data_IF_352709725953
#
_entry.id   IF_352709725953
#
_cell.length_a   1.000
_cell.length_b   1.000
_cell.length_c   1.000
_cell.angle_alpha   90.00
_cell.angle_beta   90.00
_cell.angle_gamma   90.00
#
_symmetry.space_group_name_H-M   'P 1'
#
loop_
_entity.id
_entity.type
_entity.pdbx_description
1 polymer ?
#
# COMPACT_ATOMS: atom_id res chain seq x y z
N UNK A 1 -1.35 -30.59 0.37
CA UNK A 1 -1.18 -29.08 0.50
C UNK A 1 -2.03 -28.17 0.27
N UNK A 2 -3.17 -27.43 0.56
CA UNK A 2 -3.29 -26.21 0.48
C UNK A 2 -2.76 -25.24 -0.69
N UNK A 3 -3.05 -24.71 -1.61
CA UNK A 3 -2.15 -24.46 -2.81
C UNK A 3 -1.27 -23.69 -2.64
N UNK A 4 -0.20 -23.12 -3.68
CA UNK A 4 0.46 -21.92 -3.61
C UNK A 4 -0.15 -20.58 -4.13
N UNK A 5 -1.83 -20.39 -3.81
CA UNK A 5 -2.22 -19.53 -4.81
C UNK A 5 -3.19 -18.54 -3.73
N UNK A 6 -2.59 -17.25 -4.13
CA UNK A 6 -3.27 -16.10 -3.40
C UNK A 6 -4.63 -15.98 -3.47
N UNK A 7 -5.21 -15.10 -2.47
CA UNK A 7 -6.56 -14.79 -3.21
C UNK A 7 -6.75 -13.91 -4.28
N UNK A 8 -7.72 -13.70 -5.33
CA UNK A 8 -7.56 -13.02 -6.53
C UNK A 8 -7.86 -11.64 -5.55
N UNK A 9 -7.03 -10.49 -6.66
CA UNK A 9 -7.18 -9.17 -6.45
C UNK A 9 -7.44 -8.42 -7.55
N UNK A 10 -8.07 -7.12 -7.11
CA UNK A 10 -8.81 -6.69 -8.37
C UNK A 10 -8.62 -5.24 -7.48
N UNK A 11 -8.12 -3.94 -8.83
CA UNK A 11 -8.48 -2.65 -8.42
C UNK A 11 -9.61 -1.79 -8.59
N UNK A 12 -10.83 -2.63 -8.67
CA UNK A 12 -11.93 -1.86 -8.83
C UNK A 12 -12.65 -1.46 -7.68
N UNK A 13 -12.04 0.21 -7.71
CA UNK A 13 -12.59 0.56 -6.61
C UNK A 13 -11.27 1.35 -5.66
N UNK A 14 -9.77 0.63 -6.08
CA UNK A 14 -9.11 1.56 -6.08
C UNK A 14 -8.30 2.76 -6.51
N UNK A 15 -7.84 3.52 -5.56
CA UNK A 15 -7.62 5.21 -5.59
C UNK A 15 -6.21 5.06 -6.12
N UNK A 16 -5.65 6.38 -6.73
CA UNK A 16 -4.38 6.59 -6.09
C UNK A 16 -4.41 7.79 -5.02
N UNK A 17 -4.12 7.95 -4.32
CA UNK A 17 -4.08 8.24 -3.31
C UNK A 17 -2.53 9.10 -2.84
N UNK A 18 -2.65 10.71 -2.25
CA UNK A 18 -1.25 11.56 -1.84
C UNK A 18 -1.68 12.13 -0.42
N UNK A 19 -0.74 13.33 0.03
CA UNK A 19 -1.04 13.69 0.88
C UNK A 19 -1.59 15.22 0.79
N UNK A 20 -2.30 15.31 -0.43
CA UNK A 20 -2.51 16.75 -0.81
C UNK A 20 -2.20 18.27 -0.92
N UNK A 21 -0.95 17.89 -1.25
CA UNK A 21 0.33 19.18 -1.07
C UNK A 21 -0.21 19.51 -2.64
N UNK A 22 0.59 20.35 -3.55
CA UNK A 22 0.77 21.22 -4.53
C UNK A 22 1.75 19.86 -4.83
N UNK A 23 1.61 19.42 -6.36
CA UNK A 23 2.07 18.12 -7.40
C UNK A 23 3.23 19.00 -7.38
N UNK A 24 4.66 17.79 -7.73
CA UNK A 24 5.88 18.12 -7.82
C UNK A 24 6.90 18.50 -7.07
N UNK A 25 5.69 17.97 -5.30
CA UNK A 25 7.16 18.35 -4.62
C UNK A 25 8.13 17.55 -4.33
N UNK A 26 9.34 16.65 -4.20
CA UNK A 26 10.13 15.92 -4.25
C UNK A 26 10.06 15.39 -2.68
N UNK A 27 10.25 14.74 -2.33
CA UNK A 27 10.52 13.51 -1.20
C UNK A 27 9.78 12.44 -0.49
N UNK A 28 9.96 12.17 0.51
CA UNK A 28 8.93 10.79 1.53
C UNK A 28 7.93 11.45 1.92
N UNK A 29 6.83 10.76 1.71
CA UNK A 29 5.73 10.93 2.26
C UNK A 29 5.47 9.59 3.18
N UNK A 30 4.81 9.78 4.60
CA UNK A 30 4.25 8.26 5.35
C UNK A 30 2.57 8.55 5.05
N UNK A 31 2.44 6.97 5.20
CA UNK A 31 1.05 6.25 5.23
C UNK A 31 0.58 5.27 5.58
N UNK A 32 -0.44 5.59 6.23
CA UNK A 32 -0.51 4.11 7.56
C UNK A 32 -2.00 3.90 7.12
N UNK A 33 -2.68 2.52 6.99
CA UNK A 33 -3.94 1.79 7.24
C UNK A 33 -3.95 0.81 8.13
N UNK A 34 -4.54 0.69 9.53
CA UNK A 34 -5.21 0.09 9.96
C UNK A 34 -6.20 -1.07 8.79
N UNK A 35 -5.91 -2.29 9.22
CA UNK A 35 -6.42 -3.81 8.56
C UNK A 35 -7.77 -3.49 8.77
N UNK A 36 -8.79 -3.50 7.73
CA UNK A 36 -9.79 -4.41 8.33
C UNK A 36 -10.22 -4.92 9.53
N UNK A 37 -10.72 -5.35 10.41
CA UNK A 37 -12.31 -6.26 11.43
C UNK A 37 -12.99 -6.92 10.63
N UNK A 38 -12.10 -8.07 11.16
CA UNK A 38 -13.20 -9.43 10.95
C UNK A 38 -14.17 -9.81 11.94
N UNK A 39 -14.76 -11.05 11.61
CA UNK A 39 -15.33 -11.95 13.00
C UNK A 39 -14.54 -12.84 13.72
N UNK A 40 -13.29 -13.09 13.19
CA UNK A 40 -12.59 -13.93 13.86
C UNK A 40 -10.80 -13.51 13.54
N UNK A 41 -10.03 -13.99 14.16
CA UNK A 41 -8.74 -13.37 14.16
C UNK A 41 -8.24 -13.11 12.25
N UNK A 42 -7.66 -12.33 12.30
CA UNK A 42 -6.92 -12.20 10.83
C UNK A 42 -5.52 -12.90 10.59
N UNK A 43 -5.53 -13.75 9.58
CA UNK A 43 -4.34 -14.54 9.30
C UNK A 43 -3.08 -14.72 8.39
N UNK A 44 -3.72 -13.75 7.85
CA UNK A 44 -2.83 -13.16 6.75
C UNK A 44 -3.42 -11.83 6.13
N UNK A 45 -2.73 -11.07 5.16
CA UNK A 45 -2.62 -10.06 4.24
C UNK A 45 -1.95 -10.32 2.96
N UNK A 46 -2.99 -10.37 1.90
CA UNK A 46 -2.16 -10.54 0.36
C UNK A 46 -2.62 -8.80 -0.66
N UNK A 47 -2.06 -8.41 -0.95
CA UNK A 47 -2.08 -6.78 -1.46
C UNK A 47 -0.68 -7.26 -2.34
N UNK A 48 -1.39 -6.18 -3.19
CA UNK A 48 -0.67 -5.55 -4.70
C UNK A 48 -0.69 -4.14 -4.62
N UNK A 49 0.83 -3.39 -4.80
CA UNK A 49 1.48 -2.25 -4.24
C UNK A 49 2.21 -1.50 -5.62
N UNK A 50 1.68 -0.14 -5.53
CA UNK A 50 2.15 0.69 -6.65
C UNK A 50 2.93 2.07 -6.50
N UNK A 51 3.55 2.81 -6.27
CA UNK A 51 4.08 3.81 -6.26
C UNK A 51 4.37 5.13 -7.62
N UNK A 52 4.19 5.98 -7.75
CA UNK A 52 5.26 7.00 -8.26
C UNK A 52 5.65 8.26 -7.56
N UNK A 53 6.70 8.31 -7.84
CA UNK A 53 8.26 7.10 -8.12
C UNK A 53 8.41 5.52 -7.44
N UNK A 54 8.24 5.99 -5.99
CA UNK A 54 8.56 4.65 -5.13
C UNK A 54 8.37 4.49 -3.89
N UNK A 55 8.29 3.34 -3.39
CA UNK A 55 8.03 2.96 -2.41
C UNK A 55 8.86 2.09 -1.03
N UNK A 56 8.30 1.99 -0.09
CA UNK A 56 8.81 0.90 0.86
C UNK A 56 7.37 0.86 2.02
N UNK A 57 7.54 -0.87 2.12
CA UNK A 57 6.13 -1.05 3.14
C UNK A 57 6.51 -1.74 3.62
N UNK A 58 5.83 -1.84 4.77
CA UNK A 58 5.84 -2.64 6.49
C UNK A 58 4.86 -3.01 6.46
N UNK A 59 4.50 -4.56 7.14
CA UNK A 59 3.33 -4.89 8.15
C UNK A 59 3.94 -4.81 9.41
N UNK A 60 3.28 -4.17 10.36
CA UNK A 60 3.22 -4.64 11.79
C UNK A 60 4.64 -4.31 12.38
N UNK A 61 5.30 -2.83 11.28
CA UNK A 61 6.61 -2.97 11.18
C UNK A 61 7.98 -3.52 11.01
N UNK A 62 7.26 -4.58 10.31
CA UNK A 62 8.39 -5.22 9.31
C UNK A 62 8.31 -5.06 8.29
N UNK A 63 9.28 -4.99 7.31
CA UNK A 63 9.69 -4.82 6.10
C UNK A 63 9.75 -5.35 5.10
N UNK A 64 8.07 -5.47 4.46
CA UNK A 64 7.90 -6.69 3.33
C UNK A 64 8.50 -6.46 2.01
N UNK A 65 8.61 -5.04 1.70
CA UNK A 65 9.48 -5.09 0.54
C UNK A 65 9.54 -3.58 -0.20
N UNK A 66 10.12 -3.33 -1.55
CA UNK A 66 10.16 -1.97 -1.85
C UNK A 66 10.39 -2.08 -3.46
N UNK A 67 9.97 -0.94 -3.92
CA UNK A 67 10.45 -0.94 -5.28
C UNK A 67 11.61 0.14 -5.64
N UNK A 68 12.41 0.78 -5.13
CA UNK A 68 13.23 1.67 -4.70
C UNK A 68 14.26 1.31 -6.01
N UNK A 69 14.27 0.23 -6.67
CA UNK A 69 15.37 0.01 -7.75
C UNK A 69 14.52 0.48 -8.95
N UNK A 70 12.85 0.23 -8.98
CA UNK A 70 12.23 0.77 -9.94
C UNK A 70 12.51 2.40 -10.18
N UNK A 71 13.13 3.36 -8.75
CA UNK A 71 13.07 4.38 -8.90
C UNK A 71 14.27 5.21 -10.13
N UNK A 72 13.45 6.00 -10.94
CA UNK A 72 14.46 6.63 -12.03
C UNK A 72 14.32 5.46 -13.09
N UNK A 73 13.61 4.83 -13.47
CA UNK A 73 12.72 3.75 -14.81
C UNK A 73 13.34 4.84 -16.18
N UNK A 74 13.84 4.86 -16.64
CA UNK A 74 13.91 5.91 -17.73
C UNK A 74 12.49 5.81 -18.67
N UNK A 75 11.62 5.06 -18.69
CA UNK A 75 10.80 4.46 -19.55
C UNK A 75 9.49 5.74 -18.56
N UNK A 76 9.58 5.83 -17.26
CA UNK A 76 8.83 6.71 -16.61
C UNK A 76 7.83 6.14 -16.16
N UNK A 77 7.29 4.59 -16.21
CA UNK A 77 6.63 3.57 -16.01
C UNK A 77 6.52 2.15 -15.26
N UNK A 78 7.65 2.65 -14.33
CA UNK A 78 7.58 1.15 -13.76
C UNK A 78 6.31 1.39 -12.60
N UNK A 79 5.76 2.29 -12.33
CA UNK A 79 4.47 2.41 -11.57
C UNK A 79 3.44 1.88 -11.87
N UNK A 80 3.42 1.82 -12.89
CA UNK A 80 2.19 0.79 -13.62
C UNK A 80 2.14 -0.86 -13.50
N UNK A 81 3.13 -1.66 -13.05
CA UNK A 81 3.52 -2.76 -12.55
C UNK A 81 3.18 -2.78 -10.85
N UNK A 82 1.94 -3.59 -10.54
CA UNK A 82 1.78 -3.91 -8.59
C UNK A 82 2.81 -5.16 -8.16
N UNK A 83 3.80 -5.03 -7.45
CA UNK A 83 4.29 -6.20 -6.28
C UNK A 83 3.01 -6.63 -5.92
N UNK A 84 3.28 -7.51 -5.66
CA UNK A 84 2.28 -8.57 -4.84
C UNK A 84 3.23 -9.38 -3.78
N UNK A 85 2.50 -9.21 -2.72
CA UNK A 85 3.03 -9.57 -1.30
C UNK A 85 2.31 -10.42 -0.31
N UNK A 86 2.55 -11.54 0.27
CA UNK A 86 1.23 -12.22 0.88
C UNK A 86 2.05 -12.52 2.35
N UNK A 87 1.51 -12.05 3.23
CA UNK A 87 2.60 -12.05 5.29
C UNK A 87 1.42 -12.62 6.00
N UNK A 88 1.43 -13.82 6.58
CA UNK A 88 1.52 -14.31 7.81
C UNK A 88 0.98 -12.65 9.29
N UNK A 89 -0.35 -13.02 9.62
CA UNK A 89 -0.79 -12.03 10.46
C UNK A 89 -0.57 -13.22 12.17
N UNK A 90 -0.31 -12.25 13.11
CA UNK A 90 -0.39 -13.17 14.29
C UNK A 90 -1.34 -12.44 15.11
N UNK A 91 -1.31 -11.12 15.00
CA UNK A 91 -1.51 -9.62 16.15
C UNK A 91 -2.72 -9.31 15.65
N UNK A 92 -3.71 -8.63 16.68
CA UNK A 92 -5.39 -8.49 16.91
C UNK A 92 -5.86 -7.28 15.98
N UNK A 93 -4.59 -6.23 16.00
CA UNK A 93 -4.86 -5.66 15.16
C UNK A 93 -3.74 -5.30 14.39
N UNK A 94 -3.16 -5.26 13.47
CA UNK A 94 -3.05 -5.10 11.81
C UNK A 94 -2.97 -3.99 11.01
N UNK A 95 -1.26 -3.23 11.06
CA UNK A 95 -1.06 -1.85 10.33
C UNK A 95 -0.03 -2.40 8.77
N UNK A 96 -0.41 -1.72 7.63
CA UNK A 96 0.33 -1.49 6.68
C UNK A 96 0.77 0.13 6.70
N UNK A 97 1.95 -0.17 6.62
CA UNK A 97 2.67 1.28 6.85
C UNK A 97 3.36 1.16 4.85
N UNK A 98 3.15 2.70 4.47
CA UNK A 98 4.03 3.05 3.55
C UNK A 98 4.73 4.11 3.66
N UNK A 99 5.96 4.20 3.12
CA UNK A 99 6.72 5.29 2.57
C UNK A 99 6.90 5.69 1.30
N UNK A 100 5.81 6.22 0.40
CA UNK A 100 5.90 6.11 -0.62
C UNK A 100 6.85 8.08 -0.88
N UNK A 101 7.97 7.79 -1.95
CA UNK A 101 8.91 8.93 -2.58
C UNK A 101 8.75 9.37 -3.74
N UNK A 102 8.22 10.44 -3.46
CA UNK A 102 8.31 11.51 -5.27
C UNK A 102 9.71 12.10 -5.73
N UNK A 103 10.16 11.60 -6.32
CA UNK A 103 11.53 11.39 -6.81
C UNK A 103 11.54 12.81 -7.51
N UNK A 104 10.87 12.64 -8.95
CA UNK A 104 10.48 13.78 -9.57
C UNK A 104 8.75 13.73 -10.12
N UNK A 105 8.86 15.00 -9.94
CA UNK A 105 6.82 15.04 -10.58
C UNK A 105 6.13 14.85 -10.18
N UNK A 106 5.44 13.59 -10.26
CA UNK A 106 4.21 13.12 -9.93
C UNK A 106 4.27 12.47 -8.79
N UNK A 107 3.02 12.57 -7.99
CA UNK A 107 3.18 11.59 -6.54
C UNK A 107 2.10 10.97 -6.71
N UNK A 108 1.96 9.26 -6.32
CA UNK A 108 0.66 8.93 -5.80
C UNK A 108 1.34 7.41 -5.30
N UNK A 109 0.71 6.95 -4.59
CA UNK A 109 0.53 5.44 -4.03
C UNK A 109 -0.56 5.23 -4.38
N UNK A 110 -0.66 3.48 -4.79
CA UNK A 110 -2.31 3.12 -5.00
C UNK A 110 -1.99 1.40 -5.10
N UNK A 111 -3.00 0.80 -3.56
CA UNK A 111 -2.73 -0.67 -3.22
C UNK A 111 -4.43 -1.23 -3.50
N UNK A 112 -4.33 -2.37 -3.17
CA UNK A 112 -5.59 -3.43 -2.93
C UNK A 112 -5.26 -4.56 -2.73
N UNK A 113 -5.71 -4.91 -1.57
CA UNK A 113 -5.39 -6.02 -0.44
C UNK A 113 -6.88 -7.33 -0.04
N UNK A 114 -6.19 -8.15 0.20
CA UNK A 114 -7.34 -9.34 0.60
C UNK A 114 -6.49 -9.18 2.52
N UNK A 115 -7.66 -9.58 3.12
CA UNK A 115 -6.99 -9.71 4.62
C UNK A 115 -8.17 -11.13 4.84
N UNK A 116 -7.19 -12.41 5.12
CA UNK A 116 -7.92 -13.84 5.18
C UNK A 116 -8.18 -13.80 7.06
N UNK A 117 -9.26 -14.05 7.11
CA UNK A 117 -9.50 -14.57 8.71
C UNK A 117 -9.38 -16.36 8.87
N UNK A 118 -9.09 -16.70 10.27
CA UNK A 118 -9.11 -17.94 10.74
C UNK A 118 -10.74 -18.76 10.50
N UNK A 119 -11.71 -18.26 10.30
CA UNK A 119 -12.63 -18.67 9.76
C UNK A 119 -13.29 -18.83 8.46
N UNK A 120 -12.44 -18.69 7.79
CA UNK A 120 -12.19 -18.59 5.93
C UNK A 120 -12.43 -16.88 5.73
N UNK A 121 -13.89 -16.39 6.18
CA UNK A 121 -13.57 -15.19 5.67
C UNK A 121 -12.87 -14.40 5.24
N UNK A 122 -12.86 -13.05 4.27
CA UNK A 122 -12.35 -12.29 3.70
C UNK A 122 -12.84 -11.07 3.54
N UNK A 123 -12.11 -10.20 3.79
CA UNK A 123 -12.26 -8.33 3.36
C UNK A 123 -10.99 -8.12 2.34
N UNK A 124 -11.90 -7.45 1.77
CA UNK A 124 -10.57 -6.65 0.61
C UNK A 124 -10.87 -4.99 1.09
N UNK A 125 -9.77 -4.29 1.09
CA UNK A 125 -9.13 -3.20 1.19
C UNK A 125 -8.68 -2.79 -0.01
N UNK A 126 -8.42 -1.50 -0.17
CA UNK A 126 -7.82 -0.62 -1.08
C UNK A 126 -7.54 1.16 -0.42
N UNK A 127 -6.37 1.44 -1.49
CA UNK A 127 -6.05 2.98 -1.32
C UNK A 127 -7.24 3.77 -1.01
N UNK A 128 -8.00 4.35 -0.63
CA UNK A 128 -8.75 5.42 -0.39
C UNK A 128 -8.38 6.43 0.67
N UNK A 129 -9.50 7.92 1.06
CA UNK A 129 -9.69 8.43 1.37
C UNK A 129 -9.70 7.68 3.38
N UNK A 130 -9.60 6.59 3.77
CA UNK A 130 -9.41 6.28 4.81
C UNK A 130 -8.25 5.71 5.48
N UNK A 131 -6.87 6.11 3.89
CA UNK A 131 -5.75 6.08 4.52
C UNK A 131 -5.29 7.25 5.80
N UNK A 132 -4.43 6.98 6.36
CA UNK A 132 -3.89 7.97 7.25
C UNK A 132 -2.61 9.01 6.17
N UNK A 133 -2.02 9.91 6.32
CA UNK A 133 -0.94 10.61 6.13
C UNK A 133 -0.45 11.26 7.06
N UNK A 134 0.88 11.72 7.68
CA UNK A 134 1.61 12.49 8.04
C UNK A 134 1.78 14.43 7.26
N UNK A 135 1.29 13.78 6.27
CA UNK A 135 1.06 15.37 5.21
C UNK A 135 2.60 15.42 4.50
N UNK A 136 2.72 16.71 4.05
CA UNK A 136 3.54 17.26 3.50
C UNK A 136 4.95 17.50 4.58
N UNK A 137 5.47 16.31 5.16
CA UNK A 137 6.53 16.14 6.07
C UNK A 137 7.43 15.00 5.97
N UNK A 138 8.53 14.48 6.32
CA UNK A 138 9.51 13.52 5.87
C UNK A 138 8.97 12.80 7.53
N UNK A 139 8.45 11.10 7.11
CA UNK A 139 7.82 10.04 7.64
C UNK A 139 8.33 10.48 9.10
N UNK A 140 7.49 10.23 9.86
CA UNK A 140 8.22 10.54 11.45
C UNK A 140 8.57 8.94 12.29
N UNK A 141 9.58 8.78 12.54
CA UNK A 141 10.49 7.92 13.60
C UNK A 141 9.66 6.69 13.78
N UNK A 142 9.51 5.39 13.38
CA UNK A 142 8.97 4.28 13.73
C UNK A 142 7.51 4.91 13.31
N UNK A 143 7.17 5.33 12.74
CA UNK A 143 5.65 5.38 12.12
C UNK A 143 5.14 3.73 11.68
N UNK A 144 6.24 2.88 11.17
CA UNK A 144 5.48 2.05 10.40
C UNK A 144 4.66 0.75 11.86
N UNK A 145 5.15 0.98 13.00
CA UNK A 145 4.92 0.04 14.35
C UNK A 145 3.63 -0.04 14.32
N UNK A 146 2.90 -0.95 14.61
CA UNK A 146 1.23 -1.18 15.21
C UNK A 146 1.01 -0.53 16.65
N UNK A 147 2.28 -0.11 17.26
CA UNK A 147 1.22 0.37 18.02
C UNK A 147 1.84 2.16 18.09
N UNK A 148 2.09 2.99 16.54
CA UNK A 148 2.61 4.43 16.79
C UNK A 148 1.29 5.35 16.63
N UNK A 149 1.17 6.15 17.27
CA UNK A 149 -0.05 6.81 17.65
C UNK A 149 -0.08 7.42 16.01
N UNK A 150 -0.92 7.62 15.36
CA UNK A 150 -1.70 8.19 14.06
C UNK A 150 -2.74 9.35 14.62
N UNK A 151 -3.22 8.92 15.25
CA UNK A 151 -4.64 9.97 15.92
C UNK A 151 -4.46 10.99 14.86
N UNK A 152 -3.78 12.23 15.24
CA UNK A 152 -3.22 13.61 14.49
C UNK A 152 -3.13 13.22 13.48
N UNK A 153 -2.87 12.62 12.59
CA UNK A 153 -2.62 12.47 11.22
C UNK A 153 -3.80 12.65 10.15
N UNK A 154 -3.83 13.32 8.97
CA UNK A 154 -5.01 13.82 8.16
C UNK A 154 -5.36 12.39 7.54
N UNK A 155 -6.24 12.26 6.74
CA UNK A 155 -6.78 11.99 5.70
C UNK A 155 -6.21 11.84 4.61
N UNK A 156 -5.61 10.49 4.03
CA UNK A 156 -5.01 10.64 2.70
C UNK A 156 -5.79 11.56 1.43
N UNK A 157 -5.50 12.39 0.84
CA UNK A 157 -5.95 13.08 -0.54
C UNK A 157 -5.87 11.82 -1.76
N UNK A 158 -7.40 12.00 -2.16
CA UNK A 158 -7.70 11.30 -3.33
C UNK A 158 -7.07 12.21 -4.29
N UNK A 159 -6.37 11.17 -5.42
CA UNK A 159 -5.92 11.60 -6.66
C UNK A 159 -7.18 11.41 -7.96
N UNK A 160 -7.55 10.35 -7.85
CA UNK A 160 -8.45 9.79 -8.47
C UNK A 160 -7.99 8.30 -8.74
N UNK A 161 -9.48 7.75 -9.92
CA UNK A 161 -9.12 6.03 -9.75
C UNK A 161 -8.32 5.73 -10.65
N UNK A 162 -8.16 4.35 -11.00
CA UNK A 162 -7.35 3.70 -11.93
C UNK A 162 -7.82 4.48 -13.14
N UNK A 163 -6.46 4.52 -14.21
CA UNK A 163 -6.99 5.25 -15.85
C UNK A 163 -6.86 6.83 -15.47
N UNK A 164 -6.85 7.31 -14.06
CA UNK A 164 -6.43 8.99 -14.25
C UNK A 164 -5.24 9.25 -14.40
N UNK A 165 -4.69 10.43 -15.51
CA UNK A 165 -3.67 10.42 -16.12
C UNK A 165 -2.19 11.22 -15.16
N UNK A 166 -1.58 10.84 -15.29
CA UNK A 166 -0.82 10.57 -16.34
C UNK A 166 -0.43 8.42 -15.97
N UNK A 167 -1.35 8.09 -14.83
CA UNK A 167 -0.38 6.78 -14.70
C UNK A 167 -1.06 5.61 -15.80
N UNK A 168 -2.07 6.30 -16.21
CA UNK A 168 -3.50 4.85 -17.39
C UNK A 168 -4.04 3.79 -16.49
N UNK A 169 -3.61 2.79 -17.63
CA UNK A 169 -4.03 1.19 -16.82
C UNK A 169 -2.47 0.68 -16.31
N UNK A 170 -2.80 -0.32 -15.56
CA UNK A 170 -2.33 -0.96 -14.24
C UNK A 170 -1.74 -2.12 -14.61
N UNK A 171 -1.11 -3.22 -14.50
CA UNK A 171 -1.04 -4.50 -13.90
C UNK A 171 -0.35 -5.32 -12.97
N UNK A 172 -0.84 -6.38 -12.51
CA UNK A 172 -0.38 -6.91 -11.15
C UNK A 172 0.88 -7.85 -11.99
N UNK A 173 2.12 -7.30 -10.90
CA UNK A 173 3.47 -8.22 -11.49
C UNK A 173 3.26 -10.01 -10.95
N UNK A 174 3.51 -10.66 -11.73
CA UNK A 174 3.67 -12.45 -11.33
C UNK A 174 3.87 -12.40 -9.80
N UNK A 175 2.89 -13.02 -9.25
CA UNK A 175 3.30 -13.54 -7.38
C UNK A 175 4.74 -14.64 -7.94
N UNK A 176 5.57 -14.66 -7.10
CA UNK A 176 6.88 -15.47 -7.14
C UNK A 176 7.03 -15.74 -5.50
N UNK A 177 6.33 -15.52 -4.53
CA UNK A 177 6.41 -15.44 -3.11
C UNK A 177 5.83 -17.08 -2.77
N UNK A 178 5.68 -16.94 -1.81
CA UNK A 178 5.09 -18.10 -0.67
C UNK A 178 3.79 -17.47 -0.18
N UNK A 179 2.65 -17.64 -0.47
CA UNK A 179 1.66 -17.37 0.25
C UNK A 179 1.70 -17.77 1.61
N UNK A 180 0.93 -17.49 2.43
CA UNK A 180 0.23 -17.78 3.81
C UNK A 180 -0.50 -18.92 3.54
#
# INVERSE_FOLDING_TARGET
VPGNTIPPLSLDSALWIWTGEPPGIPGMRAFRKTLPEGRSRAVCVTFAIAADDTYTVWVNGVEIGDNIRKGGDPGGSAFRELDIYSVSLSHTKNVIAVNATNVISVDGVILTGVVQYEDGSQITFVTDASWLTAGNIPPPDSFQLIDFDDSNWAHAAIIGPVGTQPWGALHFAPFTGKAC
#
